data_IF_997077884633
#
_entry.id   IF_997077884633
#
_cell.length_a   1.000
_cell.length_b   1.000
_cell.length_c   1.000
_cell.angle_alpha   90.00
_cell.angle_beta   90.00
_cell.angle_gamma   90.00
#
_symmetry.space_group_name_H-M   'P 1'
#
loop_
_entity.id
_entity.type
_entity.pdbx_description
1 polymer ?
#
# COMPACT_ATOMS: atom_id res chain seq x y z
N UNK A 1 -8.64 30.66 -47.32
CA UNK A 1 -8.04 31.21 -45.81
C UNK A 1 -7.73 30.10 -44.72
N UNK A 2 -6.45 29.49 -45.04
CA UNK A 2 -5.87 28.29 -44.18
C UNK A 2 -6.20 28.29 -42.57
N UNK A 3 -7.14 28.86 -41.96
CA UNK A 3 -6.51 29.31 -40.68
C UNK A 3 -7.86 28.81 -39.49
N UNK A 4 -8.14 27.42 -39.17
CA UNK A 4 -8.51 26.47 -38.86
C UNK A 4 -8.07 25.08 -37.88
N UNK A 5 -6.72 24.89 -38.15
CA UNK A 5 -6.31 23.59 -37.92
C UNK A 5 -5.46 23.56 -37.18
N UNK A 6 -4.88 24.15 -36.57
CA UNK A 6 -3.68 24.52 -35.08
C UNK A 6 -3.66 24.59 -34.56
N UNK A 7 -5.35 24.19 -33.61
CA UNK A 7 -4.97 24.73 -32.34
C UNK A 7 -5.79 23.31 -31.60
N UNK A 8 -5.67 22.13 -31.83
CA UNK A 8 -5.80 21.14 -31.27
C UNK A 8 -4.65 20.23 -30.49
N UNK A 9 -3.81 21.33 -29.74
CA UNK A 9 -2.95 20.61 -28.61
C UNK A 9 -3.63 19.44 -28.12
N UNK A 10 -3.23 18.82 -28.05
CA UNK A 10 -3.40 17.21 -27.92
C UNK A 10 -2.67 17.16 -26.52
N UNK A 11 -4.00 17.46 -25.53
CA UNK A 11 -3.37 17.09 -24.21
C UNK A 11 -3.34 15.65 -24.03
N UNK A 12 -2.13 15.01 -24.55
CA UNK A 12 -1.75 13.52 -24.53
C UNK A 12 -1.43 13.64 -22.88
N UNK A 13 -2.13 13.60 -21.64
CA UNK A 13 -2.22 13.38 -20.52
C UNK A 13 -2.02 11.55 -20.91
N UNK A 14 -0.52 11.45 -21.13
CA UNK A 14 0.19 10.26 -20.72
C UNK A 14 -0.31 9.68 -19.11
N UNK A 15 -1.38 9.03 -19.17
CA UNK A 15 -2.11 8.45 -17.87
C UNK A 15 -1.28 7.11 -17.96
N UNK A 16 0.18 7.60 -17.08
CA UNK A 16 1.17 6.25 -16.90
C UNK A 16 0.00 5.67 -15.62
N UNK A 17 -0.90 4.44 -16.46
CA UNK A 17 -1.17 3.59 -15.52
C UNK A 17 -0.17 2.36 -15.21
N UNK A 18 -0.01 2.64 -13.93
CA UNK A 18 0.74 1.71 -13.20
C UNK A 18 -0.53 0.21 -12.71
N UNK A 19 -0.07 -0.66 -13.68
CA UNK A 19 -0.98 -1.51 -14.00
C UNK A 19 -0.46 -2.88 -12.88
N UNK A 20 -1.54 -2.66 -11.47
CA UNK A 20 -1.54 -3.44 -10.64
C UNK A 20 -1.66 -5.07 -10.93
N UNK A 21 -1.31 -6.37 -10.06
CA UNK A 21 -1.77 -7.40 -10.28
C UNK A 21 -2.96 -7.68 -9.06
N UNK A 22 -3.23 -8.27 -8.96
CA UNK A 22 -4.64 -8.22 -7.96
C UNK A 22 -4.20 -9.39 -7.28
N UNK A 23 -3.97 -9.14 -5.34
CA UNK A 23 -3.45 -9.94 -4.80
C UNK A 23 -4.38 -9.93 -3.67
N UNK A 24 -4.81 -11.32 -3.37
CA UNK A 24 -5.83 -11.45 -2.16
C UNK A 24 -4.84 -11.70 -0.89
N UNK A 25 -5.61 -11.49 0.21
CA UNK A 25 -5.06 -11.41 1.34
C UNK A 25 -4.61 -12.33 2.36
N UNK A 26 -4.51 -13.38 1.50
CA UNK A 26 -4.03 -14.86 1.98
C UNK A 26 -2.41 -14.28 1.15
N UNK A 27 -2.19 -14.15 -0.35
CA UNK A 27 -1.36 -13.93 -0.80
C UNK A 27 -0.34 -12.90 0.08
N UNK A 28 -0.75 -12.36 0.60
CA UNK A 28 -0.02 -10.74 1.55
C UNK A 28 0.64 -11.34 2.90
N UNK A 29 -0.13 -11.91 3.11
CA UNK A 29 -0.27 -12.56 4.58
C UNK A 29 0.98 -13.78 4.80
N UNK A 30 0.58 -14.68 3.97
CA UNK A 30 0.92 -16.16 4.03
C UNK A 30 2.38 -16.22 3.12
N UNK A 31 2.19 -15.44 1.92
CA UNK A 31 3.41 -15.75 0.66
C UNK A 31 4.54 -15.21 1.40
N UNK A 32 4.92 -15.89 1.87
CA UNK A 32 6.82 -15.15 2.73
C UNK A 32 8.37 -15.97 2.08
N UNK A 33 7.19 -16.56 0.43
CA UNK A 33 8.80 -16.96 -0.30
C UNK A 33 8.82 -15.87 -1.76
N UNK A 34 7.86 -15.53 -1.59
CA UNK A 34 7.88 -14.29 -2.57
C UNK A 34 8.51 -12.57 -2.08
N UNK A 35 9.49 -12.78 -2.17
CA UNK A 35 10.49 -11.39 -1.22
C UNK A 35 9.80 -9.90 -1.54
N UNK A 36 8.89 -9.76 -1.66
CA UNK A 36 7.96 -8.55 -1.94
C UNK A 36 7.06 -8.16 -1.05
N UNK A 37 6.88 -8.58 0.20
CA UNK A 37 5.97 -8.33 1.27
C UNK A 37 6.21 -8.00 2.58
N UNK A 38 6.81 -7.36 3.18
CA UNK A 38 7.65 -7.28 4.04
C UNK A 38 6.72 -6.79 5.96
N UNK A 39 5.61 -6.31 5.22
CA UNK A 39 4.70 -6.06 6.61
C UNK A 39 3.45 -5.78 6.27
N UNK A 40 2.58 -5.90 7.54
CA UNK A 40 1.11 -5.73 7.19
C UNK A 40 0.73 -5.12 8.50
N UNK A 41 0.07 -3.55 8.37
CA UNK A 41 0.08 -2.83 9.65
C UNK A 41 -1.11 -1.97 9.43
N UNK A 42 -1.89 -1.61 10.41
CA UNK A 42 -2.85 -0.42 11.25
C UNK A 42 -1.99 0.47 11.17
N UNK A 43 -1.97 1.71 10.94
CA UNK A 43 -1.10 2.71 10.87
C UNK A 43 -2.09 4.10 10.92
N UNK A 44 -1.28 4.81 11.79
CA UNK A 44 -2.38 6.38 11.45
C UNK A 44 -0.93 7.05 10.87
N UNK A 45 -1.72 8.17 9.50
CA UNK A 45 -0.45 8.57 9.18
C UNK A 45 -0.55 9.81 9.93
N UNK A 46 0.51 10.34 10.03
CA UNK A 46 0.74 12.08 10.31
C UNK A 46 0.71 12.94 9.53
N UNK A 47 0.92 12.97 8.18
CA UNK A 47 1.23 13.68 6.86
C UNK A 47 2.09 13.45 6.28
N UNK A 48 2.49 14.12 5.10
CA UNK A 48 3.84 14.09 4.78
C UNK A 48 4.91 15.11 5.09
N UNK A 49 6.26 14.16 5.70
CA UNK A 49 7.55 14.94 5.70
C UNK A 49 8.15 15.93 4.62
N UNK A 50 8.08 17.01 5.07
CA UNK A 50 8.87 18.17 3.80
C UNK A 50 9.63 18.23 3.70
N UNK A 51 10.35 18.12 4.77
CA UNK A 51 11.79 18.48 4.96
C UNK A 51 12.65 17.09 4.64
N UNK A 52 12.28 16.07 4.44
CA UNK A 52 12.70 14.52 3.96
C UNK A 52 12.22 14.35 2.65
N UNK A 53 11.41 14.97 1.95
CA UNK A 53 10.91 14.87 0.70
C UNK A 53 11.68 15.38 -0.43
N UNK A 54 11.59 14.88 -1.82
CA UNK A 54 12.64 15.11 -2.55
C UNK A 54 11.69 15.90 -3.80
N UNK A 55 12.49 16.18 -5.01
CA UNK A 55 11.57 16.45 -6.13
C UNK A 55 11.14 14.70 -6.56
N UNK A 56 11.62 13.84 -6.42
CA UNK A 56 10.88 13.25 -7.38
C UNK A 56 10.20 11.99 -5.97
N UNK A 57 10.55 11.99 -4.74
CA UNK A 57 10.06 11.28 -3.84
C UNK A 57 9.70 11.93 -2.89
N UNK A 58 8.60 11.37 -1.65
CA UNK A 58 7.27 11.96 -0.95
C UNK A 58 8.49 11.07 0.63
N UNK A 59 7.94 11.89 1.67
CA UNK A 59 8.37 10.87 2.78
C UNK A 59 6.72 11.31 3.34
N UNK A 60 6.47 10.56 4.51
CA UNK A 60 5.45 10.22 5.10
C UNK A 60 6.05 9.80 6.59
N UNK A 61 5.14 10.28 7.45
CA UNK A 61 5.50 9.87 9.01
C UNK A 61 4.17 9.14 9.18
N UNK A 62 4.08 7.98 10.25
CA UNK A 62 2.84 6.88 10.43
C UNK A 62 3.61 6.49 11.91
N UNK A 63 2.19 6.27 12.39
CA UNK A 63 2.55 5.53 13.95
C UNK A 63 1.60 4.12 13.55
N UNK A 64 2.42 2.86 14.32
CA UNK A 64 1.57 1.62 13.76
C UNK A 64 0.86 1.84 14.93
N UNK A 65 -0.44 1.67 14.97
CA UNK A 65 -1.97 1.21 15.96
C UNK A 65 -1.72 -0.94 16.21
N UNK A 66 -1.52 -1.14 15.00
CA UNK A 66 -1.32 -2.50 15.11
C UNK A 66 -0.70 -3.23 13.65
N UNK A 67 -0.14 -4.20 14.45
CA UNK A 67 0.52 -5.10 13.26
C UNK A 67 0.37 -6.14 13.22
N UNK A 68 0.10 -6.32 11.89
CA UNK A 68 -0.77 -8.08 11.52
C UNK A 68 0.59 -9.01 11.57
N UNK A 69 1.17 -8.73 10.31
CA UNK A 69 2.48 -9.35 10.46
C UNK A 69 3.69 -8.61 9.97
N UNK A 70 4.99 -9.00 10.55
CA UNK A 70 5.88 -8.54 11.14
C UNK A 70 7.24 -9.58 10.72
N UNK A 71 8.24 -8.78 9.65
CA UNK A 71 9.56 -9.47 8.98
C UNK A 71 10.84 -8.63 9.71
N UNK A 72 10.37 -7.56 10.23
CA UNK A 72 11.69 -6.89 10.60
C UNK A 72 11.31 -5.68 11.04
N UNK A 73 12.37 -4.67 11.66
CA UNK A 73 11.90 -3.26 12.00
C UNK A 73 10.90 -2.56 11.51
N UNK A 74 9.31 -2.17 12.01
CA UNK A 74 8.81 -1.76 11.34
C UNK A 74 9.37 -0.11 11.40
N UNK A 75 8.97 0.17 9.97
CA UNK A 75 9.88 1.44 9.67
C UNK A 75 8.52 2.61 10.15
N UNK A 76 8.66 3.97 11.12
CA UNK A 76 7.54 4.77 10.95
C UNK A 76 7.56 5.94 9.87
N UNK A 77 8.42 5.59 8.77
CA UNK A 77 8.43 6.29 7.78
C UNK A 77 8.35 5.84 6.58
N UNK A 78 7.09 6.10 5.07
CA UNK A 78 6.85 5.73 4.06
C UNK A 78 7.54 6.54 3.29
N UNK A 79 8.26 5.78 2.34
CA UNK A 79 8.89 6.84 1.27
C UNK A 79 8.28 6.22 -0.18
N UNK A 80 7.80 6.91 -0.58
CA UNK A 80 6.94 6.82 -2.56
C UNK A 80 7.23 7.59 -3.40
N UNK A 81 7.41 7.24 -4.20
CA UNK A 81 7.81 8.47 -5.61
C UNK A 81 6.34 9.08 -5.81
N UNK A 82 6.84 10.78 -6.59
CA UNK A 82 5.80 11.56 -6.87
C UNK A 82 4.91 11.13 -7.77
N UNK A 83 5.72 10.43 -9.18
CA UNK A 83 4.86 9.61 -10.00
C UNK A 83 4.13 8.49 -9.38
N UNK A 84 3.44 7.65 -9.71
CA UNK A 84 2.70 6.45 -9.35
C UNK A 84 2.67 6.03 -7.76
N UNK A 85 2.83 7.29 -6.63
CA UNK A 85 3.44 7.27 -5.46
C UNK A 85 1.36 7.02 -4.88
N UNK A 86 1.83 6.81 -3.28
CA UNK A 86 0.67 6.72 -2.45
C UNK A 86 0.52 8.11 -1.82
N UNK A 87 -0.57 8.59 -1.69
CA UNK A 87 -1.17 9.53 -0.60
C UNK A 87 -2.05 9.06 0.89
N UNK A 88 -1.27 9.79 1.78
CA UNK A 88 -1.33 9.04 3.36
C UNK A 88 -1.94 10.49 3.44
N UNK A 89 -3.08 11.05 4.14
CA UNK A 89 -3.38 12.06 4.58
C UNK A 89 -3.49 11.67 5.69
N UNK A 90 -3.48 13.04 6.37
CA UNK A 90 -2.91 13.17 8.26
C UNK A 90 -4.05 12.88 8.97
N UNK A 91 -3.74 12.42 9.92
CA UNK A 91 -5.26 12.03 10.91
C UNK A 91 -5.59 10.62 10.46
N UNK A 92 -5.61 9.71 9.07
CA UNK A 92 -6.44 8.98 8.49
C UNK A 92 -5.74 7.49 8.58
N UNK A 93 -6.83 6.62 9.01
CA UNK A 93 -6.21 5.43 9.49
C UNK A 93 -6.83 4.67 8.21
N UNK A 94 -4.85 4.06 7.94
CA UNK A 94 -4.96 2.99 6.82
C UNK A 94 -4.19 1.85 7.20
N UNK A 95 -5.05 0.27 6.05
CA UNK A 95 -4.18 -0.94 6.48
C UNK A 95 -2.83 -0.81 5.36
N UNK A 96 -2.05 -0.93 5.93
CA UNK A 96 -0.91 -0.43 5.01
C UNK A 96 0.03 -1.92 4.63
N UNK A 97 0.76 -2.12 3.57
CA UNK A 97 1.83 -3.00 3.62
C UNK A 97 2.21 -2.90 2.46
N UNK A 98 3.86 -3.03 2.61
CA UNK A 98 4.88 -2.51 0.90
C UNK A 98 6.36 -3.38 2.01
N UNK A 99 7.21 -3.08 0.70
CA UNK A 99 8.93 -3.21 0.98
C UNK A 99 9.42 -2.50 1.77
N UNK A 100 10.64 -3.33 2.13
CA UNK A 100 11.73 -2.56 3.30
C UNK A 100 12.48 -1.88 2.23
N UNK A 101 13.02 -0.46 2.09
CA UNK A 101 13.95 0.01 1.33
C UNK A 101 15.18 0.19 2.16
N UNK A 102 16.13 0.23 1.48
CA UNK A 102 17.85 0.29 1.78
C UNK A 102 18.30 0.76 2.80
N UNK A 103 17.49 1.74 3.52
CA UNK A 103 17.87 2.22 4.58
C UNK A 103 16.50 2.51 5.87
N UNK A 104 16.00 1.47 5.76
CA UNK A 104 14.77 1.06 6.57
C UNK A 104 14.13 1.91 6.79
N UNK A 105 13.52 2.71 6.02
CA UNK A 105 12.27 2.98 5.24
C UNK A 105 11.38 2.06 4.87
N UNK A 106 9.69 1.95 4.91
CA UNK A 106 8.98 1.29 4.37
C UNK A 106 8.92 1.85 2.77
N UNK A 107 9.13 1.53 1.75
CA UNK A 107 8.90 1.86 0.32
C UNK A 107 7.59 1.46 -0.12
N UNK A 108 6.59 1.99 -0.37
CA UNK A 108 5.38 2.07 -1.15
C UNK A 108 4.76 2.86 -2.21
N UNK A 109 4.66 2.15 -3.38
CA UNK A 109 3.80 2.63 -4.72
C UNK A 109 2.38 2.35 -4.78
N UNK A 110 1.51 2.45 -6.07
CA UNK A 110 0.47 2.51 -6.43
C UNK A 110 -0.36 1.43 -6.29
N UNK A 111 0.59 0.35 -6.55
CA UNK A 111 0.21 -1.04 -5.94
C UNK A 111 0.73 -1.97 -4.90
N UNK A 112 0.94 -1.15 -3.91
CA UNK A 112 1.05 -1.96 -2.50
C UNK A 112 0.06 -1.05 -1.48
N UNK A 113 -0.62 -1.93 -0.91
CA UNK A 113 -1.16 -2.37 0.20
C UNK A 113 -1.15 -1.22 0.78
N UNK A 114 -2.68 -0.10 0.75
CA UNK A 114 -3.29 0.92 0.83
C UNK A 114 -4.58 1.30 0.59
N UNK A 115 -5.33 0.68 1.74
CA UNK A 115 -6.84 1.42 2.10
C UNK A 115 -7.01 1.52 3.70
N UNK A 116 -7.77 3.00 3.16
CA UNK A 116 -8.11 3.71 4.38
C UNK A 116 -9.53 2.36 5.31
N UNK A 117 -8.68 2.56 6.82
CA UNK A 117 -9.47 1.21 7.59
C UNK A 117 -11.17 1.47 7.69
N UNK A 118 -11.55 2.88 7.50
CA UNK A 118 -12.66 2.94 7.48
C UNK A 118 -13.76 2.22 6.42
N UNK A 119 -12.88 2.04 5.22
CA UNK A 119 -13.91 0.97 4.34
C UNK A 119 -13.10 -0.71 4.14
N UNK A 120 -11.96 -0.88 4.76
CA UNK A 120 -11.67 -2.58 4.91
C UNK A 120 -13.23 -3.16 5.30
N UNK A 121 -13.71 -3.99 4.28
CA UNK A 121 -14.68 -5.17 4.93
C UNK A 121 -14.88 -5.43 6.74
N UNK A 122 -15.88 -5.43 7.00
CA UNK A 122 -15.62 -6.77 7.91
C UNK A 122 -15.36 -7.59 7.86
N UNK A 123 -15.40 -8.50 6.81
CA UNK A 123 -15.03 -9.93 6.59
C UNK A 123 -13.41 -10.19 6.36
N UNK A 124 -12.56 -9.01 5.62
CA UNK A 124 -11.30 -8.82 5.88
C UNK A 124 -10.66 -8.57 7.06
N UNK A 125 -11.10 -8.09 7.98
CA UNK A 125 -10.63 -7.19 9.25
C UNK A 125 -11.21 -8.90 10.45
N UNK A 126 -12.09 -9.66 10.42
CA UNK A 126 -11.92 -11.01 10.70
C UNK A 126 -11.45 -12.05 10.46
N UNK A 127 -10.82 -11.96 9.26
CA UNK A 127 -9.53 -12.69 8.79
C UNK A 127 -8.13 -11.85 9.01
N UNK A 128 -7.82 -11.20 8.68
CA UNK A 128 -6.85 -10.10 9.69
C UNK A 128 -6.59 -10.36 11.50
N UNK A 129 -7.54 -10.56 12.07
CA UNK A 129 -7.64 -10.96 13.39
C UNK A 129 -7.27 -12.72 13.69
N UNK A 130 -8.07 -13.56 12.73
CA UNK A 130 -7.79 -14.96 12.72
C UNK A 130 -6.24 -15.13 12.12
N UNK A 131 -5.70 -14.66 11.34
CA UNK A 131 -4.00 -14.38 11.20
C UNK A 131 -3.71 -14.09 12.33
N UNK A 132 -3.51 -13.16 13.03
CA UNK A 132 -2.87 -12.16 13.91
C UNK A 132 -2.87 -13.18 15.46
N UNK A 133 -4.55 -13.79 15.22
CA UNK A 133 -4.06 -15.41 16.72
C UNK A 133 -3.73 -16.44 16.24
N UNK A 134 -3.45 -16.71 15.17
CA UNK A 134 -2.91 -18.26 14.48
C UNK A 134 -2.45 -18.12 13.41
N UNK A 135 -1.23 -17.75 13.02
CA UNK A 135 -0.39 -17.65 11.38
C UNK A 135 -0.37 -18.71 10.77
N UNK A 136 0.09 -20.04 11.66
CA UNK A 136 0.08 -20.76 10.98
C UNK A 136 -0.92 -21.81 10.32
N UNK A 137 -1.96 -21.83 11.10
CA UNK A 137 -3.47 -22.19 11.14
C UNK A 137 -3.91 -21.48 9.73
N UNK A 138 -3.96 -20.39 10.11
CA UNK A 138 -4.17 -19.35 8.83
C UNK A 138 -3.90 -19.99 7.46
N UNK A 139 -2.52 -20.06 7.48
CA UNK A 139 -2.22 -20.29 5.87
C UNK A 139 -2.08 -21.39 5.56
N UNK A 140 -2.43 -22.36 6.73
CA UNK A 140 -2.72 -24.16 6.22
C UNK A 140 -3.89 -24.03 5.93
N UNK A 141 -5.10 -23.46 5.57
CA UNK A 141 -6.57 -23.24 5.35
C UNK A 141 -6.56 -23.68 3.28
N UNK A 142 -7.45 -24.44 3.25
CA UNK A 142 -7.63 -24.24 1.75
C UNK A 142 -8.00 -22.90 0.93
N UNK A 143 -7.39 -22.86 -0.08
CA UNK A 143 -7.63 -21.65 -1.02
C UNK A 143 -8.80 -21.00 -1.32
N UNK A 144 -9.87 -21.87 -1.26
CA UNK A 144 -11.40 -21.34 -1.56
C UNK A 144 -11.85 -20.19 -0.74
N UNK A 145 -11.24 -19.89 0.32
CA UNK A 145 -11.29 -18.74 1.16
C UNK A 145 -10.49 -17.04 0.96
N UNK A 146 -9.87 -17.58 -0.23
CA UNK A 146 -9.00 -16.18 -0.52
C UNK A 146 -9.92 -15.25 -0.90
N UNK A 147 -10.02 -14.10 0.03
CA UNK A 147 -10.82 -12.82 0.05
C UNK A 147 -9.58 -11.81 -0.81
N UNK A 148 -9.81 -11.22 -1.79
CA UNK A 148 -9.69 -9.94 -2.58
C UNK A 148 -9.56 -8.87 -1.54
N UNK A 149 -8.67 -8.24 -1.42
CA UNK A 149 -8.88 -6.88 -0.99
C UNK A 149 -9.37 -6.10 -1.98
N UNK A 150 -10.62 -6.11 -2.40
CA UNK A 150 -11.33 -4.96 -3.27
C UNK A 150 -10.84 -3.78 -3.36
N UNK A 151 -9.99 -3.38 -4.48
CA UNK A 151 -9.00 -2.35 -5.03
C UNK A 151 -8.50 -1.21 -4.05
N UNK A 152 -7.33 -1.05 -4.66
CA UNK A 152 -6.07 0.19 -4.46
C UNK A 152 -6.94 1.03 -4.96
#
# INVERSE_FOLDING_TARGET
MMLLLLVSLACLAAAEDCNCARKTLRERLCDGSYGEFYGLSLVVSKGEDGTKSTGSMKVYTVQHEKVYKNSSVLSTRIKTPVKCGVVLRSGTEFLIGGNSYSNGDLYMQKCDLRKKWDKVSSVVKTKLEEYYESPASFCSKPRKTDIYLDDF
#
